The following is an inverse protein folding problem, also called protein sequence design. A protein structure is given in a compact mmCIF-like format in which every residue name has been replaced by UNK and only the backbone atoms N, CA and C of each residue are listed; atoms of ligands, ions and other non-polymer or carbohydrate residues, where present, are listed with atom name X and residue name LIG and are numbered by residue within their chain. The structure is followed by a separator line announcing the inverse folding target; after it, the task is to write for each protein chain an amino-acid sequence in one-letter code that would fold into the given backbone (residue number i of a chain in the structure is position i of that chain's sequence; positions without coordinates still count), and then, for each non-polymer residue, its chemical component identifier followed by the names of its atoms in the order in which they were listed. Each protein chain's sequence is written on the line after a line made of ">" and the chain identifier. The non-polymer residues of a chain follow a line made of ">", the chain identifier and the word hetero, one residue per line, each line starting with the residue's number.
data_IF_373517446774
#
_entry.id   IF_373517446774
#
_cell.length_a   1.000
_cell.length_b   1.000
_cell.length_c   1.000
_cell.angle_alpha   90.00
_cell.angle_beta   90.00
_cell.angle_gamma   90.00
#
_symmetry.space_group_name_H-M   'P 1'
#
loop_
_entity.id
_entity.type
_entity.pdbx_description
1 polymer ?
#
# COMPACT_ATOMS: atom_id res chain seq x y z
N UNK A 1 2.73 13.34 15.91
CA UNK A 1 3.51 11.73 15.47
C UNK A 1 3.62 10.93 15.22
N UNK A 2 4.65 10.64 13.66
CA UNK A 2 4.61 9.54 12.54
C UNK A 2 4.17 8.45 13.19
N UNK A 3 2.80 7.77 12.79
CA UNK A 3 2.90 6.58 13.00
C UNK A 3 4.30 5.80 12.21
N UNK A 4 5.11 4.56 13.32
CA UNK A 4 5.66 3.54 12.77
C UNK A 4 5.24 2.88 11.68
N UNK A 5 3.65 2.71 12.04
CA UNK A 5 3.34 1.35 11.36
C UNK A 5 2.00 1.80 10.41
N UNK A 6 1.77 1.30 9.20
CA UNK A 6 0.55 1.67 8.56
C UNK A 6 -0.45 0.44 8.65
N UNK A 7 -1.78 0.73 8.65
CA UNK A 7 -2.50 -0.84 8.49
C UNK A 7 -3.01 -0.24 6.95
N UNK A 8 -3.96 -1.62 6.91
CA UNK A 8 -4.21 -1.49 5.21
C UNK A 8 -5.22 -0.10 5.15
N UNK A 9 -5.99 0.31 6.41
CA UNK A 9 -6.81 1.69 6.48
C UNK A 9 -5.37 2.55 5.52
N UNK A 10 -4.79 2.95 6.58
CA UNK A 10 -3.79 3.57 6.56
C UNK A 10 -3.41 3.96 5.07
N UNK A 11 -2.83 2.56 4.56
CA UNK A 11 -2.39 3.25 3.15
C UNK A 11 -3.31 3.10 2.06
N UNK A 12 -4.55 3.11 2.44
CA UNK A 12 -5.75 3.54 1.63
C UNK A 12 -5.44 4.79 1.87
N UNK A 13 -6.05 5.52 3.07
CA UNK A 13 -5.89 6.98 3.05
C UNK A 13 -4.83 7.55 2.15
N UNK A 14 -3.32 6.95 2.21
CA UNK A 14 -2.65 7.38 1.72
C UNK A 14 -2.25 7.77 0.46
N UNK A 15 -2.82 6.69 -0.22
CA UNK A 15 -2.60 6.48 -1.51
C UNK A 15 -4.24 6.80 -2.30
N UNK A 16 -4.76 6.81 -1.42
CA UNK A 16 -6.52 7.34 -2.46
C UNK A 16 -7.04 5.96 -2.95
N UNK A 17 -6.40 4.94 -2.99
CA UNK A 17 -6.84 3.73 -3.96
C UNK A 17 -7.37 2.33 -2.87
N UNK A 18 -8.44 1.91 -2.98
CA UNK A 18 -9.25 1.10 -2.98
C UNK A 18 -8.54 0.00 -2.56
N UNK A 19 -8.75 -0.99 -1.19
CA UNK A 19 -8.01 -2.45 -0.87
C UNK A 19 -7.76 -3.01 -1.48
N UNK A 20 -8.43 -3.64 -2.30
CA UNK A 20 -7.91 -4.68 -3.89
C UNK A 20 -7.40 -3.94 -4.28
N UNK A 21 -7.30 -2.97 -5.26
CA UNK A 21 -6.31 -2.13 -5.84
C UNK A 21 -4.96 -1.91 -5.42
N UNK A 22 -4.79 -1.98 -4.37
CA UNK A 22 -3.45 -1.59 -3.48
C UNK A 22 -2.94 -2.99 -3.84
N UNK A 23 -4.01 -4.08 -2.89
CA UNK A 23 -3.45 -5.72 -2.73
C UNK A 23 -2.85 -6.42 -4.29
N UNK A 24 -3.76 -5.72 -5.69
CA UNK A 24 -3.39 -6.26 -6.52
C UNK A 24 -2.74 -5.58 -7.44
N UNK A 25 -2.36 -4.58 -7.53
CA UNK A 25 -1.57 -3.63 -8.29
C UNK A 25 0.11 -3.35 -7.35
N UNK A 26 -0.58 -3.79 -6.24
CA UNK A 26 1.28 -2.59 -5.19
C UNK A 26 1.66 -4.33 -4.28
N UNK A 27 0.45 -4.57 -3.58
CA UNK A 27 1.05 -6.00 -2.23
C UNK A 27 1.55 -7.02 -2.56
N UNK A 28 0.29 -7.59 -3.91
CA UNK A 28 0.06 -9.32 -4.29
C UNK A 28 0.50 -8.91 -5.62
N UNK A 29 1.07 -8.50 -6.36
CA UNK A 29 1.54 -7.73 -7.40
C UNK A 29 3.34 -8.74 -7.52
N UNK A 30 3.16 -9.94 -8.40
CA UNK A 30 4.61 -10.20 -8.31
C UNK A 30 5.94 -9.69 -8.31
N UNK A 31 6.05 -8.78 -8.68
CA UNK A 31 7.53 -7.77 -9.16
C UNK A 31 7.56 -6.98 -7.39
N UNK A 32 6.57 -6.56 -7.06
CA UNK A 32 6.37 -6.28 -5.68
C UNK A 32 6.63 -6.73 -4.51
N UNK A 33 5.49 -7.65 -4.62
CA UNK A 33 5.58 -8.70 -3.35
C UNK A 33 6.39 -9.29 -3.03
N UNK A 34 7.62 -9.69 -3.46
CA UNK A 34 8.68 -10.34 -3.51
C UNK A 34 10.12 -8.99 -2.78
N UNK A 35 9.64 -8.09 -2.90
CA UNK A 35 10.91 -6.90 -2.16
C UNK A 35 10.00 -6.05 -1.09
N UNK A 36 8.47 -6.19 -0.97
CA UNK A 36 7.75 -5.50 0.08
C UNK A 36 7.39 -6.54 1.60
N UNK A 37 7.84 -8.31 1.11
CA UNK A 37 7.50 -9.28 2.08
C UNK A 37 8.48 -9.34 2.91
N UNK A 38 8.58 -9.32 4.14
CA UNK A 38 9.39 -8.87 5.01
C UNK A 38 10.09 -10.75 5.51
N UNK A 39 10.13 -11.86 4.90
CA UNK A 39 10.72 -12.86 4.91
C UNK A 39 11.41 -12.60 3.94
N UNK A 40 11.17 -12.21 2.71
CA UNK A 40 12.09 -11.43 1.69
C UNK A 40 13.19 -10.28 2.38
N UNK A 41 13.01 -10.15 2.70
CA UNK A 41 14.12 -8.48 3.99
C UNK A 41 13.21 -7.38 3.62
N UNK A 42 11.90 -7.54 3.16
CA UNK A 42 11.28 -6.21 2.88
C UNK A 42 10.56 -5.74 4.27
N UNK A 43 9.27 -5.27 4.18
CA UNK A 43 8.80 -4.49 5.01
C UNK A 43 7.16 -4.18 5.59
N UNK A 44 6.78 -5.02 4.33
CA UNK A 44 5.20 -5.73 4.51
C UNK A 44 4.88 -6.80 5.10
N UNK A 45 4.47 -7.03 6.58
CA UNK A 45 4.11 -8.36 6.79
C UNK A 45 2.41 -8.72 6.28
N UNK A 46 2.52 -10.10 5.62
CA UNK A 46 0.86 -10.38 4.66
C UNK A 46 0.69 -11.49 6.21
N UNK A 47 -0.25 -10.79 6.37
CA UNK A 47 -1.33 -11.88 7.31
C UNK A 47 -1.58 -12.96 7.18
N UNK A 48 -1.32 -14.19 6.98
CA UNK A 48 -1.63 -15.96 6.90
C UNK A 48 -2.51 -16.29 7.45
N UNK A 49 -2.32 -16.07 8.74
CA UNK A 49 -4.01 -16.76 9.82
C UNK A 49 -4.92 -15.98 10.00
N UNK A 50 -6.20 -16.31 10.53
CA UNK A 50 -7.25 -15.56 10.64
C UNK A 50 -7.40 -15.01 12.01
N UNK A 51 -7.51 -13.41 11.93
CA UNK A 51 -7.16 -12.53 12.97
C UNK A 51 -5.69 -11.60 12.80
N UNK A 52 -4.67 -12.06 12.34
CA UNK A 52 -3.75 -11.37 11.92
C UNK A 52 -4.21 -9.88 10.96
N UNK A 53 -3.41 -8.98 11.22
CA UNK A 53 -3.93 -7.56 10.02
C UNK A 53 -2.61 -7.33 9.25
N UNK A 54 -2.78 -6.62 8.40
CA UNK A 54 -1.64 -6.24 7.43
C UNK A 54 -0.76 -4.97 8.55
N UNK A 55 -0.11 -4.93 8.68
CA UNK A 55 1.46 -4.39 8.83
C UNK A 55 2.60 -3.64 8.38
N UNK A 56 2.76 -2.98 7.96
CA UNK A 56 3.75 -1.85 7.10
C UNK A 56 4.24 -1.03 7.51
N UNK A 57 5.76 -0.91 7.39
CA UNK A 57 6.39 -0.10 7.69
C UNK A 57 5.93 1.39 7.31
N UNK A 58 5.66 2.05 8.06
CA UNK A 58 5.27 3.63 7.03
C UNK A 58 6.66 4.47 6.46
N UNK A 59 7.75 4.79 6.96
CA UNK A 59 9.10 4.95 6.49
C UNK A 59 9.22 4.47 4.99
N UNK A 60 9.33 3.06 5.37
CA UNK A 60 9.69 1.75 4.22
C UNK A 60 8.86 1.91 3.04
N UNK A 61 7.61 2.07 3.30
CA UNK A 61 6.05 1.95 2.31
C UNK A 61 6.04 3.81 1.55
N UNK A 62 6.14 4.53 2.50
CA UNK A 62 6.78 5.77 1.90
C UNK A 62 7.63 5.89 1.26
N UNK A 63 8.80 5.60 1.07
CA UNK A 63 9.94 5.54 0.45
C UNK A 63 9.54 4.89 -1.38
N UNK A 64 9.23 3.59 -0.54
CA UNK A 64 8.67 2.45 -1.91
C UNK A 64 7.82 3.36 -2.65
N UNK A 65 6.69 3.53 -2.46
CA UNK A 65 5.80 4.60 -3.37
C UNK A 65 5.95 5.71 -3.77
N UNK A 66 7.05 6.68 -3.22
CA UNK A 66 7.82 7.70 -3.71
C UNK A 66 8.68 7.40 -5.35
N UNK A 67 9.64 6.23 -4.64
CA UNK A 67 10.49 5.42 -5.77
C UNK A 67 9.20 5.14 -7.05
N UNK A 68 8.33 4.18 -6.54
CA UNK A 68 7.75 3.82 -7.41
C UNK A 68 6.35 4.68 -8.46
N UNK A 69 6.20 6.26 -7.95
CA UNK A 69 4.87 6.71 -7.88
C UNK A 69 4.62 6.80 -9.29
N UNK A 70 5.62 7.03 -9.74
CA UNK A 70 5.58 7.12 -11.61
C UNK A 70 4.81 6.05 -11.94
N UNK A 71 5.11 4.62 -11.60
CA UNK A 71 5.36 3.51 -12.46
C UNK A 71 3.65 3.12 -11.56
N UNK A 72 3.25 3.37 -10.54
CA UNK A 72 2.05 2.82 -9.71
C UNK A 72 1.10 4.16 -10.42
N UNK A 73 1.06 5.66 -10.08
CA UNK A 73 0.03 6.22 -10.24
C UNK A 73 0.32 6.79 -11.92
N UNK A 74 1.22 6.70 -12.64
CA UNK A 74 0.87 7.05 -13.98
C UNK A 74 0.51 6.11 -14.94
N UNK A 75 0.52 4.98 -14.46
CA UNK A 75 -0.16 3.60 -15.38
C UNK A 75 -1.59 3.58 -15.23
N UNK A 76 -2.36 4.60 -15.06
CA UNK A 76 -3.52 5.00 -15.62
C UNK A 76 -3.89 6.38 -15.97
N UNK A 77 -4.30 6.34 -17.29
CA UNK A 77 -5.23 7.63 -17.80
C UNK A 77 -6.65 7.07 -17.89
N UNK A 78 -6.96 5.89 -16.98
CA UNK A 78 -8.52 5.82 -16.78
C UNK A 78 -8.55 5.50 -15.00
N UNK A 79 -9.56 6.76 -15.30
CA UNK A 79 -10.90 6.39 -14.31
C UNK A 79 -11.05 5.82 -13.17
N UNK A 80 -10.51 5.78 -12.14
CA UNK A 80 -11.76 5.59 -10.79
C UNK A 80 -11.17 7.16 -9.59
N UNK A 81 -11.19 8.21 -10.20
CA UNK A 81 -11.57 9.24 -9.30
C UNK A 81 -13.41 9.07 -8.79
N UNK A 82 -13.51 8.34 -7.54
CA UNK A 82 -14.79 8.49 -7.23
C UNK A 82 -14.11 8.07 -5.68
N UNK A 83 -14.30 8.89 -4.51
CA UNK A 83 -15.49 9.43 -3.39
C UNK A 83 -14.23 9.76 -2.54
N UNK A 84 -14.83 11.12 -2.70
CA UNK A 84 -15.27 11.50 -0.98
C UNK A 84 -14.68 11.00 0.48
N UNK A 85 -13.93 12.05 0.76
CA UNK A 85 -13.46 12.67 2.25
C UNK A 85 -12.65 13.81 2.16
N UNK A 86 -12.66 14.77 2.01
CA UNK A 86 -12.22 16.44 2.16
C UNK A 86 -13.49 16.71 2.99
N UNK A 87 -14.24 16.26 4.35
CA UNK A 87 -15.04 16.79 5.25
C UNK A 87 -14.53 17.10 6.33
N UNK A 88 -13.94 18.63 6.53
CA UNK A 88 -14.39 19.64 7.39
C UNK A 88 -13.76 21.05 7.29
#
# INVERSE_FOLDING_TARGET
>A
MSKVWWSMQDLKERTGYSEDWLKENILLHPRYREMLDIENGGFVYYPERKGERWCFIASKMEEFLQKHFRDIFLKKGDTHANQKHLAR
#
